data_IF_078136418682
#
_entry.id   IF_078136418682
#
_cell.length_a   1.000
_cell.length_b   1.000
_cell.length_c   1.000
_cell.angle_alpha   90.00
_cell.angle_beta   90.00
_cell.angle_gamma   90.00
#
_symmetry.space_group_name_H-M   'P 1'
#
loop_
_entity.id
_entity.type
_entity.pdbx_description
1 polymer ?
#
# COMPACT_ATOMS: atom_id res chain seq x y z
N UNK A 1 -26.06 10.52 22.75
CA UNK A 1 -26.46 9.24 23.22
C UNK A 1 -27.52 9.03 24.21
N UNK A 2 -27.69 7.66 23.96
CA UNK A 2 -28.59 7.09 24.98
C UNK A 2 -28.01 6.90 26.35
N UNK A 3 -28.00 7.63 27.28
CA UNK A 3 -28.23 6.99 28.55
C UNK A 3 -28.03 5.37 28.90
N UNK A 4 -27.16 4.20 28.35
CA UNK A 4 -27.86 3.25 28.25
C UNK A 4 -28.39 2.58 29.74
N UNK A 5 -28.38 3.57 30.92
CA UNK A 5 -29.03 3.23 32.69
C UNK A 5 -30.33 3.79 32.98
N UNK A 6 -30.36 5.13 32.13
CA UNK A 6 -31.21 5.87 32.59
C UNK A 6 -32.33 6.10 31.04
N UNK A 7 -31.59 5.96 30.07
CA UNK A 7 -32.63 5.93 28.61
C UNK A 7 -32.95 7.62 28.16
N UNK A 8 -32.20 8.38 29.02
CA UNK A 8 -32.05 9.65 28.19
C UNK A 8 -31.13 10.35 27.12
N UNK A 9 -31.71 11.14 26.18
CA UNK A 9 -30.89 11.88 25.09
C UNK A 9 -29.92 12.86 26.21
N UNK A 10 -28.23 12.15 26.27
CA UNK A 10 -27.70 13.01 26.58
C UNK A 10 -27.08 14.10 25.58
N UNK A 11 -27.53 15.43 25.48
CA UNK A 11 -26.64 16.16 24.70
C UNK A 11 -25.35 16.26 25.08
N UNK A 12 -25.00 15.68 23.80
CA UNK A 12 -23.09 15.29 23.62
C UNK A 12 -22.50 17.06 24.27
N UNK A 13 -22.95 17.75 23.48
CA UNK A 13 -22.14 19.35 23.92
C UNK A 13 -22.64 19.88 25.10
N UNK A 14 -23.74 19.37 26.02
CA UNK A 14 -23.66 19.56 27.48
C UNK A 14 -22.85 19.06 28.21
N UNK A 15 -22.56 17.73 27.87
CA UNK A 15 -21.61 16.64 29.08
C UNK A 15 -20.10 17.23 28.35
N UNK A 16 -19.93 17.48 27.23
CA UNK A 16 -18.43 18.08 27.03
C UNK A 16 -18.21 19.15 27.57
N UNK A 17 -18.61 19.78 27.52
CA UNK A 17 -18.55 21.68 28.41
C UNK A 17 -18.52 21.08 29.50
N UNK A 18 -19.60 20.55 30.32
CA UNK A 18 -18.97 20.31 31.86
C UNK A 18 -17.82 19.29 31.97
N UNK A 19 -16.99 18.43 31.09
CA UNK A 19 -16.00 17.85 31.04
C UNK A 19 -14.70 18.51 31.19
N UNK A 20 -14.91 19.72 30.26
CA UNK A 20 -14.09 20.29 29.67
C UNK A 20 -13.81 21.38 31.33
N UNK A 21 -14.52 21.60 31.87
CA UNK A 21 -14.79 22.92 32.49
C UNK A 21 -14.14 22.44 34.00
N UNK A 22 -14.71 20.94 34.39
CA UNK A 22 -14.01 20.04 35.40
C UNK A 22 -12.65 19.89 35.53
N UNK A 23 -11.99 19.49 33.68
CA UNK A 23 -10.33 19.75 33.42
C UNK A 23 -10.20 20.77 33.78
N UNK A 24 -10.07 21.87 33.37
CA UNK A 24 -9.82 23.18 33.30
C UNK A 24 -9.55 23.77 34.64
N UNK A 25 -10.79 23.32 36.16
CA UNK A 25 -10.40 23.80 37.25
C UNK A 25 -9.45 22.92 37.70
N UNK A 26 -9.19 21.40 37.41
CA UNK A 26 -8.40 20.78 37.95
C UNK A 26 -7.16 20.64 36.79
N UNK A 27 -7.06 21.35 36.51
CA UNK A 27 -5.27 22.17 35.83
C UNK A 27 -5.43 20.53 34.64
N UNK A 28 -6.07 19.54 34.35
CA UNK A 28 -5.87 18.33 33.65
C UNK A 28 -5.90 19.07 32.10
N UNK A 29 -4.95 18.22 31.54
CA UNK A 29 -4.75 18.21 29.96
C UNK A 29 -5.52 17.64 29.83
N UNK A 30 -5.97 17.87 28.51
CA UNK A 30 -7.34 16.84 27.55
C UNK A 30 -6.74 15.76 26.98
N UNK A 31 -5.55 16.01 26.70
CA UNK A 31 -4.60 14.87 25.80
C UNK A 31 -3.47 14.38 26.87
N UNK A 32 -2.73 13.12 26.69
CA UNK A 32 -1.38 12.96 27.28
C UNK A 32 -1.87 12.13 28.61
N UNK A 33 -0.26 11.67 29.10
CA UNK A 33 -0.17 10.85 30.68
C UNK A 33 -1.30 11.09 31.40
N UNK A 34 -1.82 11.00 32.04
CA UNK A 34 -3.22 11.49 33.34
C UNK A 34 -4.00 12.81 32.85
N UNK A 35 -4.48 12.88 31.59
CA UNK A 35 -5.34 13.67 30.92
C UNK A 35 -6.61 13.19 30.93
N UNK A 36 -7.41 14.14 30.43
CA UNK A 36 -9.16 13.77 30.53
C UNK A 36 -9.35 12.42 29.72
N UNK A 37 -9.10 12.43 29.06
CA UNK A 37 -9.26 11.34 27.57
C UNK A 37 -8.93 9.80 28.07
N UNK A 38 -7.56 10.22 28.84
CA UNK A 38 -7.12 8.96 29.19
C UNK A 38 -7.51 8.72 30.11
N UNK A 39 -8.58 9.43 31.27
CA UNK A 39 -8.66 9.30 32.57
C UNK A 39 -10.56 8.87 32.03
N UNK A 40 -11.04 9.40 30.78
CA UNK A 40 -12.55 8.32 30.04
C UNK A 40 -11.97 6.86 29.94
N UNK A 41 -10.97 6.79 29.12
CA UNK A 41 -10.44 5.39 28.87
C UNK A 41 -10.44 4.36 30.18
N UNK A 42 -10.10 5.10 31.36
CA UNK A 42 -9.19 4.09 32.31
C UNK A 42 -10.48 3.10 32.99
N UNK A 43 -11.46 4.34 33.04
CA UNK A 43 -13.07 4.34 33.65
C UNK A 43 -14.03 3.19 32.90
N UNK A 44 -13.94 3.75 31.10
CA UNK A 44 -14.53 2.37 30.73
C UNK A 44 -14.12 1.49 30.87
N UNK A 45 -12.67 0.98 30.23
CA UNK A 45 -11.83 -0.56 30.74
C UNK A 45 -12.17 -1.07 32.22
N UNK A 46 -11.70 -0.23 32.72
CA UNK A 46 -12.18 -0.84 34.18
C UNK A 46 -13.75 -1.48 34.76
N UNK A 47 -14.63 -0.38 34.38
CA UNK A 47 -15.85 -0.81 34.35
C UNK A 47 -16.36 -2.03 33.37
N UNK A 48 -15.63 -2.29 32.31
CA UNK A 48 -16.07 -3.11 31.45
C UNK A 48 -15.31 -4.66 31.95
N UNK A 49 -13.93 -4.58 32.41
CA UNK A 49 -13.19 -5.77 33.10
C UNK A 49 -14.12 -5.80 34.31
N UNK A 50 -14.86 -5.39 35.35
CA UNK A 50 -15.48 -5.43 36.72
C UNK A 50 -17.14 -6.07 35.97
N UNK A 51 -17.19 -5.99 34.95
CA UNK A 51 -18.60 -6.38 34.26
C UNK A 51 -18.38 -8.24 33.72
N UNK A 52 -17.11 -8.05 32.87
CA UNK A 52 -16.67 -9.76 32.49
C UNK A 52 -16.11 -10.47 33.94
N UNK A 53 -15.36 -9.93 35.27
CA UNK A 53 -15.59 -10.53 36.58
C UNK A 53 -16.87 -11.11 36.84
N UNK A 54 -17.63 -9.66 36.82
CA UNK A 54 -19.12 -10.80 37.79
C UNK A 54 -19.77 -11.30 36.69
N UNK A 55 -19.71 -11.51 35.19
CA UNK A 55 -19.88 -12.71 34.77
C UNK A 55 -19.53 -13.88 34.79
N UNK A 56 -18.10 -13.76 34.74
CA UNK A 56 -17.41 -15.00 35.15
C UNK A 56 -17.55 -15.87 36.50
N UNK A 57 -17.75 -15.08 37.21
CA UNK A 57 -18.22 -15.54 38.37
C UNK A 57 -19.48 -15.68 38.93
N UNK A 58 -20.24 -15.36 38.55
CA UNK A 58 -21.54 -15.53 38.39
C UNK A 58 -22.35 -14.85 39.32
N UNK A 59 -21.28 -14.09 40.13
CA UNK A 59 -22.41 -13.12 41.36
C UNK A 59 -21.50 -11.62 41.36
N UNK A 60 -22.19 -10.69 42.09
CA UNK A 60 -22.18 -9.43 42.00
C UNK A 60 -20.79 -9.50 43.08
N UNK A 61 -20.31 -8.42 43.19
CA UNK A 61 -19.39 -7.50 44.30
C UNK A 61 -19.56 -7.75 45.86
N UNK A 62 -19.05 -8.69 46.63
CA UNK A 62 -19.94 -8.59 48.14
C UNK A 62 -21.14 -9.70 48.33
N UNK A 63 -21.76 -10.11 47.19
CA UNK A 63 -22.67 -11.16 47.13
C UNK A 63 -21.92 -12.70 47.22
N UNK A 64 -23.05 -13.33 47.85
CA UNK A 64 -22.65 -14.71 48.36
C UNK A 64 -22.30 -15.50 46.75
N UNK A 65 -21.17 -16.38 47.04
CA UNK A 65 -20.53 -17.07 46.05
C UNK A 65 -20.91 -18.57 46.36
N UNK A 66 -21.71 -18.99 44.94
CA UNK A 66 -21.98 -20.16 44.81
C UNK A 66 -21.02 -21.59 44.48
N UNK A 67 -20.12 -20.99 43.84
CA UNK A 67 -19.50 -21.65 43.39
C UNK A 67 -18.01 -21.70 43.90
N UNK A 68 -17.93 -21.35 45.02
CA UNK A 68 -16.82 -20.85 45.73
C UNK A 68 -15.55 -20.52 45.35
N UNK A 69 -15.21 -19.92 44.11
CA UNK A 69 -14.33 -19.06 43.61
C UNK A 69 -15.06 -17.61 44.38
N UNK A 70 -13.98 -16.68 44.36
CA UNK A 70 -14.32 -15.58 44.93
C UNK A 70 -13.48 -14.18 44.44
N UNK A 71 -13.58 -13.58 44.41
CA UNK A 71 -12.73 -12.11 44.19
C UNK A 71 -12.03 -12.32 44.80
N UNK A 72 -10.48 -11.67 44.70
CA UNK A 72 -9.04 -12.04 44.97
C UNK A 72 -8.61 -10.50 44.45
N UNK A 73 -8.89 -9.13 44.91
CA UNK A 73 -8.25 -8.07 44.69
C UNK A 73 -7.94 -7.90 43.52
N UNK A 74 -7.23 -6.62 43.20
CA UNK A 74 -6.55 -6.22 41.77
C UNK A 74 -5.15 -6.33 41.66
N UNK A 75 -4.98 -6.28 40.38
CA UNK A 75 -3.46 -6.04 39.85
C UNK A 75 -3.37 -4.70 38.62
N UNK A 76 -2.90 -3.72 39.23
CA UNK A 76 -2.45 -2.68 38.45
C UNK A 76 -1.66 -3.00 37.01
N UNK A 77 -1.80 -2.71 35.76
CA UNK A 77 -1.27 -2.96 34.57
C UNK A 77 -1.24 -1.62 33.54
N UNK A 78 -0.23 -0.71 33.58
CA UNK A 78 -0.18 -0.18 32.04
C UNK A 78 -0.35 -0.68 30.90
N UNK A 79 -1.42 -0.07 30.27
CA UNK A 79 -1.78 -0.24 28.73
C UNK A 79 -1.80 1.04 27.92
N UNK A 80 -0.94 0.51 26.93
CA UNK A 80 -0.87 1.72 26.24
C UNK A 80 -2.02 1.59 24.80
N UNK A 81 -2.36 3.18 24.55
CA UNK A 81 -3.75 3.33 23.75
C UNK A 81 -3.61 4.36 22.77
N UNK A 82 -4.61 4.58 21.91
CA UNK A 82 -4.27 5.47 21.42
C UNK A 82 -4.42 6.67 22.08
N UNK A 83 -5.22 7.38 23.09
CA UNK A 83 -4.57 8.32 24.12
C UNK A 83 -3.59 8.31 24.87
N UNK A 84 -2.55 7.49 24.67
CA UNK A 84 -1.63 7.36 25.48
C UNK A 84 -1.60 6.42 25.98
N UNK A 85 -0.52 5.72 27.48
CA UNK A 85 -0.61 5.70 28.90
C UNK A 85 -1.67 5.36 29.61
N UNK A 86 -2.69 4.49 29.62
CA UNK A 86 -3.58 4.33 30.51
C UNK A 86 -2.86 3.31 32.16
N UNK A 87 -2.58 3.77 32.99
CA UNK A 87 -2.55 2.66 34.37
C UNK A 87 -4.28 2.17 34.67
N UNK A 88 -4.13 0.29 34.28
CA UNK A 88 -5.75 -0.36 34.29
C UNK A 88 -5.81 -1.35 35.66
N UNK A 89 -6.68 -1.02 36.93
CA UNK A 89 -6.78 -2.20 38.01
C UNK A 89 -7.93 -2.79 37.26
N UNK A 90 -6.98 -3.97 37.05
CA UNK A 90 -7.23 -5.10 36.63
C UNK A 90 -7.90 -6.33 37.79
N UNK A 91 -9.03 -6.71 37.65
CA UNK A 91 -9.95 -7.36 38.90
C UNK A 91 -9.19 -8.80 38.88
N UNK A 92 -9.55 -9.58 40.07
CA UNK A 92 -9.14 -10.65 40.23
C UNK A 92 -10.21 -11.86 40.78
N UNK A 93 -9.67 -13.05 40.69
CA UNK A 93 -10.24 -14.26 41.16
C UNK A 93 -9.32 -14.81 42.02
N UNK A 94 -9.86 -15.58 42.96
CA UNK A 94 -9.17 -16.38 43.96
C UNK A 94 -8.51 -17.36 43.55
N UNK A 95 -9.17 -18.48 42.50
CA UNK A 95 -8.65 -19.45 41.52
C UNK A 95 -7.51 -19.24 40.24
N UNK A 96 -7.49 -17.46 40.30
CA UNK A 96 -6.78 -18.07 38.88
C UNK A 96 -7.04 -17.83 37.55
N UNK A 97 -8.63 -18.13 37.67
CA UNK A 97 -9.35 -18.76 36.24
C UNK A 97 -9.88 -17.35 35.25
N UNK A 98 -9.95 -16.39 35.96
CA UNK A 98 -10.33 -15.49 35.07
C UNK A 98 -9.50 -14.73 33.90
N UNK A 99 -10.15 -15.05 32.63
CA UNK A 99 -9.54 -15.05 31.47
C UNK A 99 -10.05 -13.48 30.68
N UNK A 100 -9.60 -12.03 31.04
CA UNK A 100 -10.77 -11.12 30.83
C UNK A 100 -10.08 -11.04 29.09
N UNK A 101 -11.17 -10.62 28.59
CA UNK A 101 -10.85 -10.31 27.16
C UNK A 101 -10.99 -9.16 26.30
N UNK A 102 -11.35 -7.80 26.96
CA UNK A 102 -11.11 -6.76 26.73
C UNK A 102 -9.98 -6.46 26.89
N UNK A 103 -9.04 -6.95 28.28
CA UNK A 103 -7.82 -6.36 28.45
C UNK A 103 -6.96 -7.69 28.92
N UNK A 104 -6.48 -8.75 27.73
CA UNK A 104 -5.95 -9.88 28.22
C UNK A 104 -5.02 -10.07 29.09
N UNK A 105 -4.84 -11.40 29.52
CA UNK A 105 -3.34 -11.41 31.13
C UNK A 105 -2.22 -10.83 30.25
N UNK A 106 -1.63 -10.13 30.79
CA UNK A 106 -0.07 -9.75 30.20
C UNK A 106 -0.05 -9.07 29.09
N UNK A 107 -1.10 -8.85 28.84
CA UNK A 107 -1.65 -7.29 27.71
C UNK A 107 -1.57 -6.28 27.77
N UNK A 108 -0.52 -5.56 27.22
CA UNK A 108 -0.26 -4.15 28.28
C UNK A 108 0.05 -2.82 26.56
N UNK A 109 -0.62 -3.65 25.40
CA UNK A 109 -1.30 -2.25 24.29
C UNK A 109 -2.38 -3.23 23.50
N UNK A 110 -3.77 -1.73 23.84
CA UNK A 110 -4.79 -2.01 23.05
C UNK A 110 -4.55 -1.85 21.33
N UNK A 111 -5.58 -2.56 20.61
CA UNK A 111 -5.46 -2.75 19.25
C UNK A 111 -5.47 -0.98 18.68
N UNK A 112 -4.61 -1.17 17.71
CA UNK A 112 -4.61 0.37 17.10
C UNK A 112 -3.24 1.01 17.08
N UNK A 113 -2.19 0.52 18.21
CA UNK A 113 -0.71 1.02 18.06
C UNK A 113 -0.01 0.38 17.12
N UNK A 114 -0.22 -0.98 16.77
CA UNK A 114 0.44 -2.15 15.90
C UNK A 114 0.14 -1.17 14.19
N UNK A 115 -1.08 -1.11 14.46
CA UNK A 115 -1.46 -0.26 12.64
C UNK A 115 -1.02 1.24 12.93
N UNK A 116 -0.57 2.09 13.80
CA UNK A 116 0.19 2.98 13.65
C UNK A 116 1.79 2.99 13.04
N UNK A 117 2.23 1.68 13.80
CA UNK A 117 3.71 1.35 13.74
C UNK A 117 3.79 0.69 12.14
N UNK A 118 2.77 -0.18 11.69
CA UNK A 118 2.96 -0.46 10.38
C UNK A 118 2.83 0.66 9.27
N UNK A 119 1.80 1.86 9.49
CA UNK A 119 1.51 3.24 8.57
C UNK A 119 2.92 4.02 8.64
N UNK A 120 3.58 3.86 9.85
CA UNK A 120 5.20 4.83 9.86
C UNK A 120 5.75 4.37 9.34
N UNK A 121 5.94 2.80 9.30
CA UNK A 121 6.81 1.90 8.72
C UNK A 121 7.10 1.44 6.77
N UNK A 122 5.32 1.96 6.82
CA UNK A 122 5.01 1.52 5.15
C UNK A 122 5.69 3.32 4.52
N UNK A 123 5.56 4.44 5.55
CA UNK A 123 6.14 5.79 5.19
C UNK A 123 7.38 5.75 4.90
N UNK A 124 8.13 4.60 5.37
CA UNK A 124 9.79 4.69 5.60
C UNK A 124 10.62 4.76 6.95
N UNK A 125 9.88 5.11 7.65
CA UNK A 125 10.52 5.48 9.41
C UNK A 125 11.18 4.49 9.26
N UNK A 126 12.62 4.77 10.23
CA UNK A 126 13.11 3.69 10.70
C UNK A 126 12.72 2.88 12.11
N UNK A 127 12.93 1.96 12.68
CA UNK A 127 12.83 1.41 13.93
C UNK A 127 12.97 2.35 15.40
N UNK A 128 14.03 2.66 14.92
CA UNK A 128 14.39 4.23 15.53
C UNK A 128 13.45 5.48 15.75
N UNK A 129 13.24 5.99 14.37
CA UNK A 129 12.43 7.34 13.97
C UNK A 129 10.75 6.70 14.78
N UNK A 130 10.47 5.55 14.35
CA UNK A 130 9.14 4.93 14.91
C UNK A 130 9.03 5.25 16.56
N UNK A 131 10.43 4.34 17.32
CA UNK A 131 10.37 4.78 18.82
C UNK A 131 10.64 6.09 19.24
N UNK A 132 10.99 6.91 18.59
CA UNK A 132 10.98 8.36 19.09
C UNK A 132 9.47 9.19 18.33
N UNK A 133 8.74 8.78 17.43
CA UNK A 133 7.63 9.12 17.32
C UNK A 133 6.63 8.56 18.30
N UNK A 134 6.65 7.61 19.04
CA UNK A 134 5.96 6.68 20.08
C UNK A 134 6.27 7.89 21.37
N UNK A 135 7.69 7.97 21.76
CA UNK A 135 7.73 8.83 22.88
C UNK A 135 7.44 10.15 22.79
N UNK A 136 7.35 11.41 21.30
CA UNK A 136 6.97 12.34 21.78
C UNK A 136 6.17 12.48 21.54
N UNK A 137 5.51 11.62 21.02
CA UNK A 137 3.68 12.28 20.43
C UNK A 137 2.69 11.44 21.63
N UNK A 138 3.38 10.13 21.98
CA UNK A 138 2.32 9.46 22.76
C UNK A 138 3.01 9.26 24.51
N UNK A 139 4.24 9.98 24.77
CA UNK A 139 4.61 9.60 25.76
C UNK A 139 4.60 7.87 25.95
N UNK A 140 5.05 7.12 25.00
CA UNK A 140 5.00 5.82 25.36
C UNK A 140 6.36 4.93 24.76
N UNK A 141 7.34 4.46 25.37
CA UNK A 141 8.45 4.06 24.83
C UNK A 141 7.80 2.82 24.71
N UNK A 142 7.96 2.82 23.06
CA UNK A 142 7.73 1.40 22.27
C UNK A 142 9.28 1.15 21.66
N UNK A 143 10.21 -0.44 21.92
CA UNK A 143 11.33 -0.66 21.92
C UNK A 143 11.31 -0.93 20.18
N UNK A 144 12.51 -0.45 19.58
CA UNK A 144 13.28 -0.92 18.51
C UNK A 144 12.57 -2.74 18.10
N UNK A 145 12.75 -3.49 19.27
CA UNK A 145 12.26 -5.00 19.14
C UNK A 145 10.77 -5.35 18.85
N UNK A 146 10.11 -4.94 19.67
CA UNK A 146 8.91 -4.48 19.63
C UNK A 146 7.91 -4.01 17.92
N UNK A 147 8.80 -2.58 17.26
CA UNK A 147 8.40 -2.29 15.88
C UNK A 147 8.71 -3.48 15.54
N UNK A 148 10.05 -4.12 15.57
CA UNK A 148 10.66 -5.00 14.37
C UNK A 148 9.58 -6.35 14.65
N UNK A 149 9.28 -6.57 15.58
CA UNK A 149 8.05 -8.12 16.13
C UNK A 149 6.80 -7.98 15.50
N UNK A 150 6.24 -6.30 15.47
CA UNK A 150 4.88 -5.99 14.76
C UNK A 150 5.16 -5.88 13.10
N UNK A 151 6.21 -5.34 12.69
CA UNK A 151 7.00 -5.93 11.21
C UNK A 151 6.72 -7.07 10.94
N UNK A 152 7.71 -7.68 11.81
CA UNK A 152 7.32 -9.49 11.28
C UNK A 152 5.80 -10.32 11.38
N UNK A 153 5.07 -10.11 11.78
CA UNK A 153 3.69 -10.74 11.65
C UNK A 153 3.13 -9.90 9.89
N UNK A 154 3.57 -9.23 9.67
CA UNK A 154 3.65 -8.64 7.99
C UNK A 154 3.97 -9.69 7.33
N UNK A 155 4.99 -10.25 7.54
CA UNK A 155 5.79 -11.40 6.36
C UNK A 155 4.49 -12.50 6.26
N UNK A 156 4.05 -12.76 7.08
CA UNK A 156 2.75 -13.89 7.29
C UNK A 156 1.40 -12.78 5.87
N UNK A 157 0.92 -12.07 6.27
CA UNK A 157 0.34 -11.57 5.37
C UNK A 157 0.99 -10.98 4.53
N UNK A 158 2.29 -10.81 3.84
CA UNK A 158 2.78 -10.68 2.59
C UNK A 158 2.65 -11.75 1.91
N UNK A 159 2.83 -13.03 2.53
CA UNK A 159 2.92 -14.28 1.49
C UNK A 159 1.48 -14.84 1.54
N UNK A 160 0.63 -14.83 2.23
CA UNK A 160 -0.84 -14.64 1.97
C UNK A 160 -0.92 -14.08 0.78
N UNK A 161 -0.93 -12.49 0.79
CA UNK A 161 -1.18 -11.78 -0.45
C UNK A 161 -0.53 -12.00 -2.04
N UNK A 162 0.68 -12.55 -1.56
CA UNK A 162 1.92 -12.65 -2.33
C UNK A 162 0.84 -14.01 -3.44
N UNK A 163 0.22 -14.93 -2.36
CA UNK A 163 -0.49 -16.03 -3.49
C UNK A 163 -1.45 -16.26 -3.09
N UNK A 164 -2.34 -14.93 -3.13
CA UNK A 164 -3.56 -14.59 -2.95
C UNK A 164 -4.15 -14.74 -4.49
N UNK A 165 -5.40 -15.38 -5.01
CA UNK A 165 -6.12 -15.85 -6.23
C UNK A 165 -6.51 -14.60 -7.04
N UNK A 166 -6.02 -14.43 -8.18
CA UNK A 166 -6.40 -13.27 -9.23
C UNK A 166 -7.61 -13.94 -10.03
N UNK A 167 -7.91 -12.36 -10.65
CA UNK A 167 -8.85 -12.19 -11.85
C UNK A 167 -8.39 -13.22 -13.40
N UNK A 168 -9.44 -14.06 -13.85
CA UNK A 168 -8.94 -14.53 -14.62
C UNK A 168 -8.47 -14.07 -16.02
N UNK A 169 -9.25 -12.84 -16.23
CA UNK A 169 -8.70 -12.16 -17.18
C UNK A 169 -8.04 -11.06 -16.99
N UNK A 170 -7.13 -10.04 -17.58
CA UNK A 170 -6.94 -8.76 -17.38
C UNK A 170 -6.74 -8.04 -18.56
N UNK A 171 -7.11 -6.79 -19.07
CA UNK A 171 -7.52 -6.34 -20.27
C UNK A 171 -5.77 -5.58 -20.30
N UNK A 172 -5.27 -5.23 -19.84
CA UNK A 172 -3.69 -4.45 -19.30
C UNK A 172 -3.12 -5.38 -18.40
N UNK A 173 -1.83 -5.81 -18.33
CA UNK A 173 -0.46 -6.16 -17.41
C UNK A 173 0.48 -4.60 -17.51
N UNK A 174 1.04 -3.84 -16.74
CA UNK A 174 2.15 -3.46 -16.56
C UNK A 174 3.10 -3.83 -15.72
N UNK A 175 4.48 -4.10 -16.38
CA UNK A 175 5.33 -4.65 -16.03
C UNK A 175 6.46 -3.58 -15.63
N UNK A 176 6.86 -2.73 -14.59
CA UNK A 176 8.00 -2.15 -13.78
C UNK A 176 8.97 -2.17 -13.30
N UNK A 177 10.31 -1.41 -13.01
CA UNK A 177 11.25 -1.83 -12.17
C UNK A 177 11.39 -0.37 -10.65
N UNK A 178 11.61 -0.77 -9.92
CA UNK A 178 12.20 0.14 -9.10
C UNK A 178 13.24 -0.57 -8.91
N UNK A 179 14.69 0.43 -9.06
CA UNK A 179 16.15 -0.06 -8.06
C UNK A 179 16.21 0.35 -6.42
N UNK A 180 16.34 -0.70 -5.96
CA UNK A 180 16.43 -0.37 -4.75
C UNK A 180 17.64 -0.97 -3.77
N UNK A 181 18.53 -0.19 -3.01
CA UNK A 181 19.86 -0.60 -2.16
C UNK A 181 19.76 -1.40 -1.36
N UNK A 182 20.34 -2.80 -1.76
CA UNK A 182 20.54 -3.93 -1.10
C UNK A 182 21.86 -4.25 -0.86
N UNK A 183 22.04 -5.09 0.90
CA UNK A 183 23.38 -5.08 1.52
C UNK A 183 23.37 -7.01 0.75
N UNK A 184 23.91 -7.34 0.30
CA UNK A 184 24.34 -8.71 0.44
C UNK A 184 26.15 -8.99 0.37
N UNK A 185 26.80 -9.03 0.65
CA UNK A 185 28.16 -8.89 1.31
C UNK A 185 28.18 -7.63 1.22
N UNK A 186 27.90 -7.01 -0.21
CA UNK A 186 28.57 -5.41 -0.73
C UNK A 186 26.98 -4.79 -0.94
N UNK A 187 26.78 -3.36 -0.68
CA UNK A 187 25.54 -2.66 -1.19
C UNK A 187 25.21 -2.77 -2.26
N UNK A 188 24.26 -3.37 -2.68
CA UNK A 188 24.58 -2.91 -4.87
C UNK A 188 23.21 -2.61 -4.73
N UNK A 189 22.58 -2.13 -6.31
CA UNK A 189 21.40 -1.25 -6.71
C UNK A 189 20.98 -2.72 -7.43
N UNK A 190 19.46 -3.17 -7.20
CA UNK A 190 18.58 -4.49 -7.22
C UNK A 190 17.93 -4.37 -7.65
N UNK A 191 17.19 -4.52 -8.78
CA UNK A 191 15.97 -4.07 -9.62
C UNK A 191 14.52 -4.78 -8.82
N UNK A 192 14.02 -4.76 -8.35
CA UNK A 192 12.47 -5.04 -7.86
C UNK A 192 11.16 -4.59 -8.58
N UNK A 193 10.73 -5.96 -9.43
CA UNK A 193 9.61 -5.89 -10.56
C UNK A 193 8.13 -5.68 -10.05
N UNK A 194 7.84 -5.24 -10.55
CA UNK A 194 5.87 -4.72 -9.91
C UNK A 194 4.98 -4.84 -11.00
N UNK A 195 4.74 -5.93 -10.71
CA UNK A 195 3.38 -5.85 -12.00
C UNK A 195 2.10 -5.90 -11.14
N UNK A 196 1.79 -4.59 -12.38
CA UNK A 196 -0.19 -3.62 -12.00
C UNK A 196 -0.87 -4.39 -13.22
N UNK A 197 -1.96 -5.11 -12.81
CA UNK A 197 -2.84 -5.37 -13.69
C UNK A 197 -4.22 -4.44 -13.46
N UNK A 198 -4.66 -3.60 -15.15
CA UNK A 198 -6.02 -3.14 -14.86
C UNK A 198 -7.40 -4.57 -15.28
N UNK A 199 -8.37 -4.51 -14.09
CA UNK A 199 -9.08 -5.72 -13.85
C UNK A 199 -10.16 -4.90 -15.01
N UNK A 200 -11.15 -6.02 -15.68
CA UNK A 200 -11.94 -5.91 -16.51
C UNK A 200 -13.34 -5.34 -16.32
N UNK A 201 -13.21 -4.72 -14.63
CA UNK A 201 -14.21 -3.04 -14.10
C UNK A 201 -13.46 -2.52 -14.30
N UNK A 202 -12.14 -2.49 -14.61
CA UNK A 202 -11.35 -0.72 -15.13
C UNK A 202 -10.86 -0.29 -13.43
N UNK A 203 -10.68 -1.09 -12.84
CA UNK A 203 -9.80 -1.30 -10.89
C UNK A 203 -8.37 -1.09 -11.21
N UNK A 204 -7.94 -1.27 -10.50
CA UNK A 204 -6.21 -1.13 -10.36
C UNK A 204 -5.79 -2.75 -9.58
N UNK A 205 -4.80 -3.50 -9.55
CA UNK A 205 -4.85 -4.94 -8.98
C UNK A 205 -3.23 -4.87 -8.91
N UNK A 206 -2.52 -4.67 -8.07
CA UNK A 206 -1.21 -5.15 -7.93
C UNK A 206 -1.00 -6.43 -7.92
N UNK A 207 -0.48 -7.37 -8.96
CA UNK A 207 -0.55 -8.55 -8.94
C UNK A 207 0.61 -8.90 -7.74
N UNK A 208 1.94 -8.84 -7.88
CA UNK A 208 2.68 -8.89 -6.83
C UNK A 208 4.07 -7.95 -7.20
N UNK A 209 4.92 -8.35 -6.54
CA UNK A 209 6.43 -7.64 -6.12
C UNK A 209 7.25 -8.88 -6.00
N UNK A 210 8.61 -8.84 -7.01
CA UNK A 210 9.50 -9.96 -6.96
C UNK A 210 11.08 -9.15 -7.19
N UNK A 211 12.22 -9.76 -6.29
CA UNK A 211 12.94 -9.40 -6.36
C UNK A 211 13.81 -9.52 -7.79
N UNK A 212 14.65 -8.83 -8.34
CA UNK A 212 15.59 -9.22 -9.18
C UNK A 212 17.26 -9.12 -8.90
N UNK A 213 17.87 -9.67 -9.84
CA UNK A 213 19.51 -9.51 -9.39
C UNK A 213 19.61 -8.70 -10.24
N UNK A 214 19.34 -8.72 -11.45
CA UNK A 214 20.06 -7.05 -12.41
C UNK A 214 20.29 -7.56 -14.06
N UNK A 215 20.37 -9.06 -13.94
CA UNK A 215 20.88 -9.89 -15.44
C UNK A 215 19.59 -10.79 -15.46
N UNK A 216 18.49 -10.74 -15.23
CA UNK A 216 16.75 -11.39 -15.91
C UNK A 216 17.10 -11.92 -16.76
N UNK A 217 17.13 -13.09 -17.10
CA UNK A 217 16.91 -13.74 -18.30
C UNK A 217 15.52 -14.32 -18.59
N UNK A 218 15.06 -14.48 -19.89
CA UNK A 218 13.59 -15.55 -20.13
C UNK A 218 13.62 -16.32 -19.40
N UNK A 219 14.23 -17.35 -18.35
CA UNK A 219 13.64 -18.16 -17.14
C UNK A 219 13.20 -17.48 -16.01
N UNK A 220 13.77 -16.52 -15.43
CA UNK A 220 13.41 -15.36 -14.31
C UNK A 220 11.72 -15.19 -14.82
N UNK A 221 11.82 -14.43 -15.85
CA UNK A 221 10.60 -13.82 -16.35
C UNK A 221 8.93 -14.88 -16.60
N UNK A 222 9.74 -16.14 -16.93
CA UNK A 222 8.82 -17.59 -17.45
C UNK A 222 8.53 -17.70 -15.84
N UNK A 223 9.49 -18.01 -14.93
CA UNK A 223 8.98 -18.34 -13.55
C UNK A 223 7.84 -17.41 -12.89
N UNK A 224 7.90 -15.94 -13.06
CA UNK A 224 7.57 -14.73 -12.66
C UNK A 224 5.95 -14.55 -13.05
N UNK A 225 5.97 -14.86 -14.90
CA UNK A 225 4.50 -14.78 -14.96
C UNK A 225 3.50 -16.08 -14.97
N UNK A 226 4.63 -17.23 -14.61
CA UNK A 226 4.05 -19.22 -14.78
C UNK A 226 3.33 -18.60 -13.14
N UNK A 227 4.15 -18.00 -11.93
CA UNK A 227 3.50 -18.31 -10.88
C UNK A 227 2.01 -17.11 -10.67
N UNK A 228 2.07 -15.94 -11.43
CA UNK A 228 0.59 -14.55 -11.90
C UNK A 228 -0.16 -16.03 -12.39
N UNK A 229 -0.09 -17.04 -13.48
CA UNK A 229 -0.85 -17.90 -14.27
C UNK A 229 -1.52 -18.92 -12.92
N UNK A 230 -0.85 -19.28 -12.61
CA UNK A 230 -1.30 -20.32 -11.71
C UNK A 230 -1.99 -19.98 -10.18
N UNK A 231 -1.87 -18.81 -9.96
CA UNK A 231 -3.06 -17.89 -9.57
C UNK A 231 -4.13 -17.85 -9.61
N UNK A 232 -4.11 -17.67 -11.46
CA UNK A 232 -5.80 -17.87 -11.47
C UNK A 232 -5.80 -17.26 -12.71
N UNK A 233 -4.69 -16.44 -13.21
CA UNK A 233 -5.00 -15.16 -14.75
C UNK A 233 -4.63 -16.14 -15.71
N UNK A 234 -5.41 -16.48 -16.23
CA UNK A 234 -6.17 -17.36 -17.92
C UNK A 234 -5.59 -16.71 -18.64
N UNK A 235 -5.80 -15.32 -18.72
CA UNK A 235 -5.74 -14.60 -19.84
C UNK A 235 -5.39 -13.12 -19.81
N UNK A 236 -4.28 -12.31 -20.65
CA UNK A 236 -3.82 -11.03 -20.79
C UNK A 236 -4.12 -10.50 -22.30
N UNK A 237 -4.55 -9.26 -22.28
CA UNK A 237 -4.67 -8.78 -23.73
C UNK A 237 -3.86 -8.15 -23.65
N UNK A 238 -3.09 -7.24 -23.48
CA UNK A 238 -1.93 -6.20 -23.78
C UNK A 238 -0.99 -6.14 -22.39
N UNK A 239 0.01 -6.86 -22.24
CA UNK A 239 1.50 -6.73 -21.33
C UNK A 239 2.33 -5.49 -21.98
N UNK A 240 2.27 -4.24 -20.81
CA UNK A 240 2.97 -3.38 -21.33
C UNK A 240 4.39 -3.36 -20.57
N UNK A 241 5.34 -3.15 -21.35
CA UNK A 241 6.27 -3.33 -20.18
C UNK A 241 7.75 -2.61 -21.59
N UNK A 242 9.21 -2.26 -20.35
CA UNK A 242 10.07 -1.45 -20.86
C UNK A 242 11.46 -2.17 -21.71
N UNK A 243 11.13 -2.04 -22.83
CA UNK A 243 12.50 -3.32 -23.53
C UNK A 243 13.22 -4.33 -22.89
N UNK A 244 12.54 -5.10 -22.12
CA UNK A 244 13.22 -6.19 -20.80
C UNK A 244 13.71 -7.36 -21.72
N UNK A 245 14.89 -7.62 -21.72
CA UNK A 245 15.43 -8.58 -22.74
C UNK A 245 15.01 -9.81 -22.26
N UNK A 246 14.04 -10.79 -23.10
CA UNK A 246 13.80 -11.89 -22.87
C UNK A 246 12.09 -12.46 -22.16
N UNK A 247 11.77 -11.13 -21.81
CA UNK A 247 10.73 -10.66 -21.03
C UNK A 247 9.26 -11.57 -22.41
N UNK A 248 9.22 -10.75 -23.33
CA UNK A 248 8.32 -10.27 -24.43
C UNK A 248 8.17 -12.22 -24.54
N UNK A 249 9.57 -12.88 -25.06
CA UNK A 249 8.96 -14.21 -25.09
C UNK A 249 8.35 -14.79 -24.23
N UNK A 250 9.04 -14.59 -23.28
CA UNK A 250 8.12 -15.64 -21.76
C UNK A 250 6.76 -15.01 -21.84
N UNK A 251 5.77 -13.88 -22.18
CA UNK A 251 4.90 -13.55 -22.00
C UNK A 251 4.15 -14.22 -22.96
N UNK A 252 4.71 -14.40 -24.02
CA UNK A 252 3.73 -15.31 -25.45
C UNK A 252 3.96 -16.90 -25.31
N UNK A 253 5.17 -17.13 -24.32
CA UNK A 253 4.92 -18.52 -23.71
C UNK A 253 3.77 -19.03 -22.95
N UNK A 254 3.68 -17.51 -21.94
CA UNK A 254 2.76 -17.94 -20.73
C UNK A 254 0.87 -17.84 -21.20
N UNK A 255 0.77 -16.92 -21.81
CA UNK A 255 -0.05 -16.20 -23.01
C UNK A 255 -0.26 -16.21 -24.13
N UNK A 256 0.13 -16.90 -25.24
CA UNK A 256 0.06 -16.78 -26.32
C UNK A 256 -0.83 -16.11 -27.25
N UNK A 257 -2.13 -15.71 -26.59
CA UNK A 257 -2.59 -14.62 -27.83
C UNK A 257 -2.04 -12.60 -27.11
N UNK A 258 -1.01 -13.22 -25.76
CA UNK A 258 -0.98 -11.63 -25.53
C UNK A 258 -0.17 -10.83 -26.09
N UNK A 259 -0.50 -9.35 -26.19
CA UNK A 259 0.06 -8.90 -26.84
C UNK A 259 1.14 -7.83 -26.34
N UNK A 260 2.59 -8.21 -26.73
CA UNK A 260 3.37 -7.10 -26.13
C UNK A 260 3.19 -6.02 -26.78
N UNK A 261 3.78 -4.76 -25.32
CA UNK A 261 3.64 -3.34 -26.22
C UNK A 261 4.50 -2.69 -25.40
N UNK A 262 5.45 -2.14 -26.12
CA UNK A 262 6.49 -1.30 -25.63
C UNK A 262 5.81 -0.03 -24.81
N UNK A 263 6.40 0.40 -23.58
CA UNK A 263 5.84 1.31 -22.85
C UNK A 263 5.93 2.51 -23.59
N UNK A 264 5.11 3.26 -23.83
CA UNK A 264 5.47 4.94 -24.86
C UNK A 264 5.86 5.62 -23.79
N UNK A 265 5.59 5.43 -22.42
CA UNK A 265 5.85 6.37 -21.03
C UNK A 265 7.39 6.30 -20.56
N UNK A 266 8.06 5.64 -20.72
CA UNK A 266 9.47 5.76 -20.75
C UNK A 266 9.93 5.89 -21.60
N UNK A 267 9.67 5.98 -23.40
CA UNK A 267 9.97 6.73 -24.44
C UNK A 267 9.99 7.99 -24.12
N UNK A 268 8.95 8.78 -23.55
CA UNK A 268 8.54 9.94 -23.48
C UNK A 268 9.11 10.55 -22.04
N UNK A 269 9.48 9.60 -21.14
CA UNK A 269 10.68 10.09 -20.01
C UNK A 269 11.52 10.13 -20.30
N UNK A 270 12.43 9.41 -21.39
CA UNK A 270 13.71 9.44 -21.39
C UNK A 270 14.01 10.52 -22.36
N UNK A 271 12.52 11.15 -22.97
CA UNK A 271 13.16 12.42 -24.06
C UNK A 271 13.33 13.51 -22.81
N UNK A 272 13.00 13.35 -21.83
CA UNK A 272 13.25 14.83 -20.59
C UNK A 272 14.82 14.98 -20.32
N UNK A 273 15.54 13.72 -20.14
CA UNK A 273 16.92 13.66 -19.64
C UNK A 273 17.68 14.16 -20.37
N UNK A 274 17.46 14.52 -21.87
CA UNK A 274 18.49 15.27 -22.83
C UNK A 274 18.15 17.26 -22.91
N UNK A 275 17.04 17.11 -22.04
CA UNK A 275 17.04 18.64 -21.97
C UNK A 275 16.79 18.94 -20.48
N UNK A 276 17.30 20.32 -20.58
CA UNK A 276 16.65 21.07 -19.03
C UNK A 276 15.79 21.03 -18.44
N UNK A 277 15.34 21.44 -17.18
CA UNK A 277 13.80 21.20 -16.91
C UNK A 277 13.34 22.89 -17.35
N UNK A 278 13.64 24.14 -17.77
CA UNK A 278 13.37 24.80 -18.45
C UNK A 278 12.44 25.13 -19.78
N UNK A 279 13.07 23.77 -20.44
CA UNK A 279 12.14 23.22 -21.84
C UNK A 279 10.88 21.94 -21.73
N UNK A 280 10.89 21.43 -20.48
CA UNK A 280 10.15 20.72 -20.13
C UNK A 280 8.95 20.79 -20.70
N UNK A 281 8.16 21.79 -20.52
CA UNK A 281 6.55 22.01 -20.72
C UNK A 281 6.37 22.40 -22.25
N UNK A 282 7.19 22.96 -23.00
CA UNK A 282 7.19 23.18 -24.02
C UNK A 282 7.75 21.82 -25.23
N UNK A 283 8.62 20.93 -24.89
CA UNK A 283 8.77 19.51 -25.20
C UNK A 283 7.79 18.61 -24.88
N UNK A 284 6.95 18.84 -23.79
CA UNK A 284 6.10 18.05 -23.75
C UNK A 284 4.91 18.48 -24.62
N UNK A 285 4.10 19.61 -24.51
CA UNK A 285 3.30 19.92 -25.51
C UNK A 285 3.73 19.73 -27.20
N UNK A 286 5.05 19.94 -27.64
CA UNK A 286 5.56 19.70 -28.77
C UNK A 286 5.14 17.93 -29.42
N UNK A 287 5.86 17.60 -28.35
CA UNK A 287 5.97 16.11 -28.61
C UNK A 287 4.50 14.79 -28.35
N UNK A 288 3.37 15.86 -27.83
CA UNK A 288 2.03 14.84 -27.42
C UNK A 288 1.47 14.68 -28.78
N UNK A 289 1.14 15.56 -29.73
CA UNK A 289 0.98 14.93 -31.27
C UNK A 289 1.50 14.46 -31.75
N UNK A 290 2.59 13.81 -31.37
CA UNK A 290 3.40 12.60 -32.32
C UNK A 290 2.83 11.38 -31.34
N UNK A 291 2.43 11.02 -30.18
CA UNK A 291 2.22 9.71 -29.65
C UNK A 291 0.04 9.86 -29.60
N UNK A 292 -0.31 10.91 -29.96
CA UNK A 292 -1.86 11.12 -29.90
C UNK A 292 -2.00 10.90 -31.10
N UNK A 293 -1.67 11.47 -32.37
CA UNK A 293 -1.74 10.97 -34.04
C UNK A 293 -3.03 9.80 -34.43
N UNK A 294 -3.87 10.24 -35.30
CA UNK A 294 -4.27 9.14 -35.60
C UNK A 294 -3.82 8.03 -36.13
N UNK A 295 -2.68 7.86 -36.97
CA UNK A 295 -2.20 7.01 -37.78
C UNK A 295 -0.46 7.14 -37.68
N UNK A 296 0.34 6.13 -38.17
CA UNK A 296 1.95 5.98 -38.00
C UNK A 296 2.11 7.09 -39.21
N UNK A 297 1.95 7.40 -40.15
CA UNK A 297 1.77 8.08 -41.47
C UNK A 297 1.75 9.95 -40.55
N UNK A 298 0.97 10.06 -39.97
CA UNK A 298 0.70 11.15 -39.07
C UNK A 298 1.55 11.62 -38.18
N UNK A 299 2.16 10.56 -37.14
CA UNK A 299 2.84 10.62 -35.68
C UNK A 299 4.27 11.11 -37.09
N UNK A 300 4.44 10.68 -38.26
CA UNK A 300 5.39 10.43 -39.11
C UNK A 300 6.04 11.97 -39.05
N UNK A 301 4.68 13.18 -39.39
CA UNK A 301 4.97 13.83 -40.21
C UNK A 301 5.23 14.68 -38.73
N UNK A 302 3.69 14.73 -37.51
CA UNK A 302 4.07 15.51 -36.24
C UNK A 302 5.63 15.10 -35.79
N UNK A 303 6.20 14.32 -35.72
CA UNK A 303 7.64 13.76 -35.33
C UNK A 303 8.89 13.88 -36.57
N UNK A 304 8.33 14.62 -37.59
CA UNK A 304 9.15 15.67 -38.60
C UNK A 304 9.02 17.19 -38.36
N UNK A 305 8.35 17.31 -37.67
CA UNK A 305 8.00 19.06 -37.49
C UNK A 305 8.23 19.20 -35.81
N UNK A 306 8.69 17.92 -35.01
CA UNK A 306 9.21 18.07 -33.58
C UNK A 306 10.69 18.46 -33.81
N UNK A 307 11.06 16.93 -34.59
CA UNK A 307 12.65 16.86 -34.63
C UNK A 307 13.06 18.30 -35.18
N UNK A 308 12.42 19.43 -36.33
CA UNK A 308 12.96 20.40 -36.96
C UNK A 308 13.12 21.15 -36.07
N UNK A 309 12.36 21.34 -34.85
CA UNK A 309 12.56 22.54 -33.40
C UNK A 309 13.30 21.84 -32.66
N UNK A 310 13.46 20.52 -32.15
CA UNK A 310 14.40 20.15 -30.67
C UNK A 310 15.27 19.02 -31.33
N UNK A 311 15.32 18.67 -32.76
CA UNK A 311 16.50 17.92 -33.06
C UNK A 311 17.54 18.46 -33.37
N UNK A 312 17.33 19.64 -33.18
CA UNK A 312 18.70 20.45 -33.41
C UNK A 312 19.38 21.14 -32.47
N UNK A 313 18.74 21.45 -31.30
CA UNK A 313 19.16 22.03 -29.97
C UNK A 313 19.62 20.59 -29.42
N UNK A 314 18.61 19.75 -29.55
CA UNK A 314 19.06 18.67 -28.77
C UNK A 314 19.20 16.57 -29.53
N UNK A 315 20.45 16.96 -30.71
CA UNK A 315 20.12 15.24 -31.95
C UNK A 315 20.00 14.10 -30.95
N UNK A 316 19.95 14.23 -29.64
CA UNK A 316 20.20 12.90 -28.62
C UNK A 316 18.40 12.46 -28.93
N UNK A 317 18.00 13.08 -28.90
CA UNK A 317 16.36 13.19 -28.64
C UNK A 317 15.63 12.68 -29.45
N UNK A 318 15.99 13.12 -30.75
CA UNK A 318 15.75 12.60 -32.38
C UNK A 318 16.21 11.47 -32.96
N UNK A 319 17.45 11.11 -32.62
CA UNK A 319 17.92 9.50 -32.52
C UNK A 319 17.43 8.85 -31.56
N UNK A 320 17.18 8.80 -30.22
CA UNK A 320 16.03 8.12 -29.50
C UNK A 320 14.69 7.60 -30.04
N UNK A 321 14.12 8.39 -30.29
CA UNK A 321 12.61 8.47 -31.19
C UNK A 321 12.94 7.53 -32.36
N UNK A 322 13.89 7.96 -33.41
CA UNK A 322 13.89 7.09 -34.95
C UNK A 322 14.60 5.73 -34.15
N UNK A 323 15.54 5.36 -33.11
CA UNK A 323 15.63 4.06 -32.89
C UNK A 323 14.20 3.24 -32.33
N UNK A 324 13.69 3.94 -31.47
CA UNK A 324 12.80 3.46 -30.98
C UNK A 324 11.55 3.32 -31.99
N UNK A 325 11.41 3.69 -33.27
CA UNK A 325 10.39 4.04 -33.77
C UNK A 325 9.50 2.42 -33.88
N UNK A 326 10.00 1.98 -34.23
CA UNK A 326 9.76 0.36 -34.79
C UNK A 326 9.11 -0.09 -33.69
N UNK A 327 9.24 -0.36 -32.67
CA UNK A 327 8.61 -0.52 -31.15
C UNK A 327 7.47 0.12 -31.14
N UNK A 328 7.73 1.73 -30.92
CA UNK A 328 6.35 2.42 -30.76
C UNK A 328 5.27 2.56 -31.64
N UNK A 329 5.47 2.49 -33.03
CA UNK A 329 4.60 2.48 -34.41
C UNK A 329 3.14 1.32 -33.36
N UNK A 330 3.21 0.65 -33.42
CA UNK A 330 2.42 -0.50 -32.90
C UNK A 330 1.15 0.01 -31.68
N UNK A 331 1.95 0.97 -30.94
CA UNK A 331 0.99 1.20 -30.11
C UNK A 331 -0.03 2.49 -30.72
N UNK A 332 0.19 3.23 -31.57
CA UNK A 332 -0.28 3.88 -32.54
C UNK A 332 -1.42 2.68 -33.48
N UNK A 333 -1.84 1.89 -33.50
CA UNK A 333 -2.60 1.07 -34.01
C UNK A 333 -3.82 0.73 -33.03
N UNK A 334 -3.71 0.84 -31.72
CA UNK A 334 -4.90 0.86 -30.90
C UNK A 334 -5.87 1.85 -30.77
N UNK A 335 -7.15 2.06 -30.25
CA UNK A 335 -7.78 2.98 -30.08
C UNK A 335 -7.92 3.98 -29.23
N UNK A 336 -7.98 4.85 -29.70
CA UNK A 336 -7.45 6.23 -28.91
C UNK A 336 -8.33 5.58 -27.43
N UNK A 337 -9.27 4.94 -27.15
CA UNK A 337 -9.70 4.94 -25.40
C UNK A 337 -8.67 3.71 -25.26
N UNK A 338 -8.11 2.43 -25.75
CA UNK A 338 -6.92 1.74 -25.43
C UNK A 338 -5.96 2.37 -25.01
N UNK A 339 -5.28 3.08 -26.09
CA UNK A 339 -4.06 4.35 -25.89
C UNK A 339 -3.73 5.19 -24.31
N UNK A 340 -5.52 5.46 -24.35
CA UNK A 340 -5.42 6.58 -23.15
C UNK A 340 -5.54 5.63 -21.59
N UNK A 341 -5.95 4.25 -21.92
CA UNK A 341 -5.44 3.32 -20.39
C UNK A 341 -3.71 3.04 -20.26
N UNK A 342 -3.45 2.32 -21.34
CA UNK A 342 -1.79 1.53 -21.74
C UNK A 342 -0.58 3.28 -21.72
N UNK A 343 -1.08 4.31 -22.12
CA UNK A 343 -0.35 5.59 -22.18
C UNK A 343 -0.62 6.44 -20.77
N UNK A 344 -1.57 5.87 -19.66
CA UNK A 344 -1.94 6.29 -18.41
C UNK A 344 -0.80 6.11 -17.52
N UNK A 345 0.53 7.24 -17.16
CA UNK A 345 1.33 6.75 -16.24
C UNK A 345 1.43 7.23 -14.77
N UNK A 346 -0.54 7.63 -14.43
CA UNK A 346 -0.49 8.34 -12.61
C UNK A 346 -0.47 7.00 -12.22
N UNK A 347 -1.01 5.75 -12.49
CA UNK A 347 -1.15 4.68 -11.15
C UNK A 347 0.31 3.96 -11.05
N UNK A 348 1.56 3.79 -12.17
CA UNK A 348 2.71 2.91 -11.77
C UNK A 348 3.23 4.09 -11.36
N UNK A 349 3.20 5.17 -11.71
CA UNK A 349 4.19 6.71 -11.39
C UNK A 349 3.91 6.78 -9.64
N UNK A 350 2.39 6.82 -9.52
CA UNK A 350 1.93 7.21 -7.97
C UNK A 350 2.66 6.11 -7.13
N UNK A 351 2.45 5.34 -7.80
CA UNK A 351 3.07 3.75 -6.84
C UNK A 351 4.78 3.97 -6.75
N UNK A 352 5.47 4.07 -8.05
CA UNK A 352 6.73 4.13 -7.61
C UNK A 352 7.35 4.84 -7.12
N UNK A 353 6.59 6.10 -7.27
CA UNK A 353 6.88 7.38 -6.32
C UNK A 353 6.32 7.32 -5.15
N UNK A 354 5.99 6.53 -4.27
CA UNK A 354 5.84 6.16 -3.52
C UNK A 354 6.86 5.24 -2.90
N UNK A 355 6.87 4.11 -3.36
CA UNK A 355 8.46 3.17 -3.07
C UNK A 355 9.19 3.79 -3.03
N UNK A 356 9.51 4.82 -3.98
CA UNK A 356 11.08 5.60 -3.96
C UNK A 356 11.19 6.23 -2.58
N UNK A 357 10.15 6.92 -1.92
CA UNK A 357 10.08 7.75 -0.81
C UNK A 357 10.42 7.03 0.10
N UNK A 358 9.85 5.92 0.75
CA UNK A 358 9.81 4.69 1.41
C UNK A 358 11.08 4.35 1.42
N UNK A 359 11.99 3.77 0.32
CA UNK A 359 13.13 3.09 -0.16
C UNK A 359 14.16 4.55 0.28
N UNK A 360 14.22 5.63 0.00
CA UNK A 360 14.81 6.78 -0.08
C UNK A 360 15.50 6.81 1.51
N UNK A 361 14.09 6.90 2.47
CA UNK A 361 14.19 7.30 3.98
C UNK A 361 15.10 5.96 4.63
N UNK A 362 15.11 5.07 4.24
CA UNK A 362 16.00 3.59 4.88
C UNK A 362 17.65 3.43 4.03
N UNK A 363 17.40 4.27 2.87
CA UNK A 363 18.96 4.10 2.55
C UNK A 363 18.96 3.02 1.92
N UNK A 364 19.95 1.94 2.89
CA UNK A 364 19.79 0.67 2.20
C UNK A 364 18.99 -0.58 2.87
N UNK A 365 18.58 -1.71 2.54
CA UNK A 365 18.16 -2.91 3.62
C UNK A 365 19.11 -3.64 3.59
N UNK A 366 18.78 -4.80 4.24
CA UNK A 366 20.09 -6.14 5.20
C UNK A 366 19.76 -7.15 3.94
N UNK A 367 18.65 -6.88 2.83
CA UNK A 367 18.77 -8.36 2.09
C UNK A 367 17.22 -8.34 1.66
N UNK A 368 16.92 -8.99 0.68
CA UNK A 368 15.67 -8.58 -0.10
C UNK A 368 14.62 -9.01 0.25
N UNK A 369 14.12 -10.06 1.55
CA UNK A 369 12.76 -9.87 2.21
C UNK A 369 12.65 -8.60 2.79
N UNK A 370 13.57 -8.32 3.51
CA UNK A 370 13.55 -6.88 3.86
C UNK A 370 12.98 -5.87 2.88
N UNK A 371 13.57 -5.54 1.58
CA UNK A 371 13.03 -4.71 0.59
C UNK A 371 11.87 -5.35 0.21
N UNK A 372 11.25 -5.85 0.38
CA UNK A 372 10.12 -6.82 0.15
C UNK A 372 9.11 -6.22 0.82
N UNK A 373 9.38 -6.27 2.08
CA UNK A 373 8.57 -6.19 3.05
C UNK A 373 8.04 -4.72 3.60
N UNK A 374 8.89 -4.00 2.84
CA UNK A 374 8.67 -2.43 3.31
C UNK A 374 8.06 -2.19 1.73
N UNK A 375 8.05 -2.84 0.50
CA UNK A 375 7.80 -2.37 -0.58
C UNK A 375 5.88 -2.50 -0.73
N UNK A 376 6.16 -4.26 -0.19
CA UNK A 376 4.57 -4.78 0.20
C UNK A 376 3.98 -3.53 1.24
N UNK A 377 4.69 -3.37 2.71
CA UNK A 377 3.85 -2.46 3.49
C UNK A 377 3.12 -1.07 2.59
N UNK A 378 4.20 -0.30 1.98
CA UNK A 378 3.30 0.93 0.65
C UNK A 378 2.59 0.14 0.03
N UNK A 379 2.47 -1.37 -0.34
CA UNK A 379 1.25 -1.45 -1.12
C UNK A 379 0.38 -1.82 -0.44
N UNK A 380 0.37 -1.97 0.26
CA UNK A 380 -0.78 -2.21 1.78
C UNK A 380 -1.08 -1.18 1.62
N UNK A 381 -0.24 -0.25 2.18
CA UNK A 381 -1.20 1.21 2.87
C UNK A 381 -1.89 2.01 1.71
N UNK A 382 -1.89 1.83 0.26
CA UNK A 382 -2.80 2.29 -0.50
C UNK A 382 -3.96 1.58 -0.21
N UNK A 383 -4.44 -0.08 0.16
CA UNK A 383 -5.89 -0.43 0.19
C UNK A 383 -5.56 -1.12 1.72
N UNK A 384 -6.19 -0.47 2.82
CA UNK A 384 -6.20 -1.14 4.37
C UNK A 384 -7.07 -1.85 4.12
N UNK A 385 -8.05 -2.80 2.93
CA UNK A 385 -9.51 -3.00 3.51
C UNK A 385 -8.75 -4.60 2.88
N UNK A 386 -7.89 -4.58 1.83
CA UNK A 386 -7.58 -6.02 1.36
C UNK A 386 -7.72 -6.48 0.04
N UNK A 387 -9.38 -5.52 -0.08
CA UNK A 387 -9.99 -5.72 -1.09
C UNK A 387 -10.25 -4.80 -2.55
N UNK A 388 -9.17 -3.69 -2.06
CA UNK A 388 -9.51 -2.30 -2.33
C UNK A 388 -9.06 -2.31 -4.06
N UNK A 389 -9.16 -2.91 -4.98
CA UNK A 389 -9.12 -2.55 -6.33
C UNK A 389 -9.15 -0.94 -6.68
N UNK A 390 -8.49 0.19 -6.44
CA UNK A 390 -8.87 1.50 -6.81
C UNK A 390 -9.04 1.45 -8.19
N UNK A 391 -10.08 2.58 -8.43
CA UNK A 391 -10.47 2.66 -10.16
C UNK A 391 -9.08 3.10 -10.79
N UNK A 392 -9.20 3.08 -11.87
CA UNK A 392 -8.03 2.82 -12.92
C UNK A 392 -8.50 3.79 -13.64
N UNK A 393 -9.65 4.47 -14.12
CA UNK A 393 -10.00 5.52 -14.69
C UNK A 393 -11.60 5.69 -14.24
N UNK A 394 -11.90 7.23 -14.15
CA UNK A 394 -13.41 7.13 -13.69
C UNK A 394 -14.47 7.22 -15.09
N UNK A 395 -13.75 7.05 -16.68
CA UNK A 395 -14.85 6.77 -17.70
C UNK A 395 -13.75 5.53 -18.27
N UNK A 396 -14.20 4.38 -17.24
CA UNK A 396 -13.64 2.93 -18.00
C UNK A 396 -14.94 2.46 -19.52
N UNK A 397 -16.04 2.70 -18.96
CA UNK A 397 -16.55 1.67 -20.55
C UNK A 397 -17.00 2.42 -21.51
N UNK A 398 -15.99 3.02 -22.49
CA UNK A 398 -15.51 3.36 -23.59
C UNK A 398 -14.45 2.39 -24.16
N UNK A 399 -13.38 2.70 -22.97
CA UNK A 399 -12.11 1.74 -22.98
C UNK A 399 -12.39 0.35 -23.13
N UNK A 400 -13.84 -0.08 -22.16
CA UNK A 400 -13.73 -1.39 -21.94
C UNK A 400 -14.38 -2.11 -23.66
N UNK A 401 -15.33 -1.36 -23.91
CA UNK A 401 -15.81 -1.38 -25.22
C UNK A 401 -14.55 -1.47 -26.17
N UNK A 402 -13.91 -0.81 -26.61
CA UNK A 402 -12.85 -0.91 -27.13
C UNK A 402 -11.48 -2.17 -27.27
N UNK A 403 -11.62 -2.30 -25.73
CA UNK A 403 -10.58 -3.44 -25.39
C UNK A 403 -12.05 -5.05 -25.86
N UNK A 404 -13.10 -5.21 -25.58
CA UNK A 404 -14.45 -5.75 -26.41
C UNK A 404 -14.03 -6.03 -27.64
N UNK A 405 -14.30 -5.01 -28.34
CA UNK A 405 -13.83 -5.14 -30.18
C UNK A 405 -12.85 -5.70 -30.23
N UNK A 406 -11.46 -5.14 -29.94
CA UNK A 406 -9.74 -5.49 -30.35
C UNK A 406 -9.33 -6.92 -29.85
N UNK A 407 -10.31 -7.43 -29.04
CA UNK A 407 -10.34 -8.52 -28.37
C UNK A 407 -11.52 -9.80 -28.11
N UNK A 408 -12.47 -9.73 -29.16
CA UNK A 408 -13.22 -10.36 -29.18
C UNK A 408 -13.39 -12.17 -28.72
N UNK A 409 -14.58 -11.94 -28.00
CA UNK A 409 -14.17 -13.41 -27.29
C UNK A 409 -13.54 -14.05 -25.75
N UNK A 410 -12.45 -12.62 -25.49
CA UNK A 410 -11.36 -12.52 -24.40
C UNK A 410 -11.71 -12.29 -23.58
N UNK A 411 -12.49 -11.26 -23.51
CA UNK A 411 -13.24 -10.22 -22.31
C UNK A 411 -14.74 -10.72 -22.15
N UNK A 412 -15.25 -10.93 -20.98
CA UNK A 412 -16.22 -11.62 -20.88
C UNK A 412 -16.91 -10.32 -19.65
#
# INVERSE_FOLDING_TARGET
MIDPMTGEIIDQKELAEALLEQAREQGVSLLGPGGLLAGLTKNVLETALEAEITEHLGHERHAPAENGNVRNGIRSKTVFTEVGPVQVDVPRDREGSFEPQIVKKRQRRLDGIDEVVLSLSARGLTTGEISAHFDDVYGATVSKDTISRITEKVSEEMAEWANRPLDRVYPVIFIDAIHVKVRDGQVRNKPFYVVLGVTVNGERDILGIWAGDGGEGAKYWLGVLTEIKNRGVEDVCIAVCDGLKGLPEAITTVWEQAMVQTCVIHLIRNTFRYAPRQHWDELSRDLKPVYTAPTEAAAKERFGEFEAKWAVKYPAIGRLWRNAWAEFAPFLDWDAEIRRVICSTNAIESLNARYRRAVRARGHFPNDAAALKCLYLVTRSLDPTGQGRARWATRWKPALNAFAIAFEGRIN
#
